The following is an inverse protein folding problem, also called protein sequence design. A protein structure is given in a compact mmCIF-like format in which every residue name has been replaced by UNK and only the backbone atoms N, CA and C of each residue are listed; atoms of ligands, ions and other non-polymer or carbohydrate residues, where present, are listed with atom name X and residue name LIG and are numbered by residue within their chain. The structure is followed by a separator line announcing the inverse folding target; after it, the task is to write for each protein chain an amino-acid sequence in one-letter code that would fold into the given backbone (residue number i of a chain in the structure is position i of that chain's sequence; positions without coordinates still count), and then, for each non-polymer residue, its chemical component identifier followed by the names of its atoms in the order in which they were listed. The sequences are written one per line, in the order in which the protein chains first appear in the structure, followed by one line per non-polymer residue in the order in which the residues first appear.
data_IF_725266994525
#
_entry.id   IF_725266994525
#
_cell.length_a   1.000
_cell.length_b   1.000
_cell.length_c   1.000
_cell.angle_alpha   90.00
_cell.angle_beta   90.00
_cell.angle_gamma   90.00
#
_symmetry.space_group_name_H-M   'P 1'
#
loop_
_entity.id
_entity.type
_entity.pdbx_description
1 polymer ?
#
# COMPACT_ATOMS: atom_id res chain seq x y z
N UNK A 1 -8.87 -7.66 28.30
CA UNK A 1 -8.83 -6.50 28.16
C UNK A 1 -7.97 -6.94 26.85
N UNK A 2 -8.02 -6.08 25.62
CA UNK A 2 -8.00 -6.57 23.99
C UNK A 2 -6.47 -6.04 24.08
N UNK A 3 -6.01 -6.52 23.44
CA UNK A 3 -4.60 -5.79 22.68
C UNK A 3 -4.56 -5.19 21.26
N UNK A 4 -4.46 -4.38 20.88
CA UNK A 4 -4.02 -3.82 19.40
C UNK A 4 -4.08 -5.06 18.64
N UNK A 5 -3.27 -6.50 18.28
CA UNK A 5 -3.52 -7.71 17.92
C UNK A 5 -4.73 -7.72 17.86
N UNK A 6 -5.35 -7.86 18.85
CA UNK A 6 -6.87 -8.86 18.97
C UNK A 6 -7.87 -8.12 18.60
N UNK A 7 -7.57 -6.78 18.47
CA UNK A 7 -8.21 -5.73 16.98
C UNK A 7 -8.27 -6.22 15.84
N UNK A 8 -6.87 -6.27 15.79
CA UNK A 8 -6.47 -6.23 13.89
C UNK A 8 -6.81 -7.64 13.51
N UNK A 9 -6.98 -8.70 14.22
CA UNK A 9 -7.10 -9.91 14.01
C UNK A 9 -8.64 -10.51 13.88
N UNK A 10 -9.46 -9.04 13.82
CA UNK A 10 -11.33 -9.65 13.60
C UNK A 10 -11.11 -9.22 11.93
N UNK A 11 -12.21 -10.06 11.90
CA UNK A 11 -12.77 -10.22 10.64
C UNK A 11 -12.95 -8.78 9.82
N UNK A 12 -12.70 -8.53 9.01
CA UNK A 12 -13.13 -7.29 7.88
C UNK A 12 -14.14 -7.42 7.59
N UNK A 13 -15.62 -6.12 7.21
CA UNK A 13 -16.78 -6.62 6.42
C UNK A 13 -16.49 -6.48 5.52
N UNK A 14 -17.36 -7.41 4.45
CA UNK A 14 -17.56 -8.08 3.32
C UNK A 14 -17.95 -7.28 2.86
N UNK A 15 -17.83 -6.10 1.56
CA UNK A 15 -18.19 -5.19 0.64
C UNK A 15 -19.34 -5.64 -0.24
N UNK A 16 -20.10 -4.90 -0.41
CA UNK A 16 -21.34 -5.76 -1.33
C UNK A 16 -21.13 -5.29 -2.54
N UNK A 17 -20.52 -5.81 -3.67
CA UNK A 17 -20.48 -5.72 -4.93
C UNK A 17 -22.10 -5.62 -5.87
N UNK A 18 -22.73 -4.95 -5.73
CA UNK A 18 -24.30 -4.49 -6.46
C UNK A 18 -24.24 -4.59 -7.93
N UNK A 19 -23.74 -3.35 -8.49
CA UNK A 19 -23.19 -2.42 -9.93
C UNK A 19 -21.98 -2.34 -10.13
N UNK A 20 -21.18 -2.99 -10.32
CA UNK A 20 -19.63 -2.89 -10.58
C UNK A 20 -19.48 -2.55 -11.97
N UNK A 21 -19.22 -1.75 -12.39
CA UNK A 21 -18.85 -1.03 -13.78
C UNK A 21 -17.52 -1.59 -14.44
N UNK A 22 -17.38 -1.98 -15.39
CA UNK A 22 -16.35 -3.11 -16.57
C UNK A 22 -15.30 -2.23 -16.89
N UNK A 23 -15.33 -1.09 -16.77
CA UNK A 23 -14.22 0.11 -17.37
C UNK A 23 -13.12 -0.55 -18.01
N UNK A 24 -12.48 -0.19 -18.51
CA UNK A 24 -10.59 -1.18 -18.61
C UNK A 24 -9.96 0.34 -17.41
N UNK A 25 -8.59 -0.50 -17.17
CA UNK A 25 -7.88 0.14 -16.34
C UNK A 25 -7.04 1.40 -17.21
N UNK A 26 -7.31 2.45 -16.44
CA UNK A 26 -6.11 3.49 -16.76
C UNK A 26 -4.91 3.01 -16.97
N UNK A 27 -4.54 3.71 -18.01
CA UNK A 27 -2.84 3.66 -18.84
C UNK A 27 -2.34 5.18 -19.24
N UNK A 28 -1.02 5.05 -19.19
CA UNK A 28 -0.26 6.05 -19.44
C UNK A 28 1.41 5.43 -19.86
N UNK A 29 1.59 6.08 -20.67
CA UNK A 29 2.98 5.66 -21.65
C UNK A 29 4.04 6.75 -20.80
N UNK A 30 3.80 7.65 -19.54
CA UNK A 30 4.75 7.59 -18.66
C UNK A 30 5.10 6.63 -17.34
N UNK A 31 4.38 5.95 -17.46
CA UNK A 31 4.57 4.64 -15.99
C UNK A 31 5.46 4.20 -16.44
N UNK A 32 6.42 3.88 -15.33
CA UNK A 32 7.35 2.77 -15.00
C UNK A 32 6.68 1.26 -15.41
N UNK A 33 7.22 0.33 -16.61
CA UNK A 33 6.64 -0.70 -17.03
C UNK A 33 6.92 -1.92 -15.92
N UNK A 34 5.30 -2.50 -15.65
CA UNK A 34 5.70 -3.40 -14.75
C UNK A 34 5.75 -5.11 -15.52
N UNK A 35 6.21 -5.91 -15.83
CA UNK A 35 5.57 -7.37 -16.45
C UNK A 35 5.95 -8.46 -15.72
N UNK A 36 6.64 -8.35 -14.55
CA UNK A 36 6.73 -9.39 -13.48
C UNK A 36 6.38 -8.87 -11.99
N UNK A 37 6.42 -9.70 -10.81
CA UNK A 37 6.34 -9.43 -9.75
C UNK A 37 6.98 -11.18 -8.95
N UNK A 38 7.70 -10.82 -8.03
CA UNK A 38 7.92 -12.03 -7.13
C UNK A 38 7.50 -12.23 -5.59
N UNK A 39 7.67 -13.16 -4.99
CA UNK A 39 6.74 -13.25 -3.83
C UNK A 39 7.78 -13.05 -2.84
N UNK A 40 7.30 -11.93 -1.90
CA UNK A 40 7.76 -11.29 -0.64
C UNK A 40 7.64 -12.33 0.18
N UNK A 41 8.79 -13.26 0.63
CA UNK A 41 8.35 -14.93 1.35
C UNK A 41 8.53 -13.93 2.94
N UNK A 42 9.27 -13.09 3.34
CA UNK A 42 9.34 -12.88 4.84
C UNK A 42 8.26 -11.74 5.51
N UNK A 43 7.01 -11.61 4.21
CA UNK A 43 5.98 -10.76 4.60
C UNK A 43 4.87 -11.87 5.38
N UNK A 44 5.18 -12.57 6.31
CA UNK A 44 4.47 -13.42 6.73
C UNK A 44 3.72 -13.11 8.29
N UNK A 45 2.76 -13.74 9.07
CA UNK A 45 1.95 -13.39 10.24
C UNK A 45 3.47 -13.58 11.43
N UNK A 46 4.13 -14.81 10.96
CA UNK A 46 5.31 -14.72 12.27
C UNK A 46 5.89 -13.64 12.03
N UNK A 47 6.73 -13.69 11.44
CA UNK A 47 7.88 -12.00 10.92
C UNK A 47 6.95 -10.88 11.71
N UNK A 48 5.78 -10.33 10.97
CA UNK A 48 4.92 -9.14 11.46
C UNK A 48 5.16 -9.35 12.71
N UNK A 49 4.01 -10.31 13.79
CA UNK A 49 4.05 -10.24 14.98
C UNK A 49 5.49 -10.66 15.99
N UNK A 50 6.38 -10.81 15.40
CA UNK A 50 7.82 -10.53 16.11
C UNK A 50 8.65 -9.33 16.13
N UNK A 51 8.73 -8.84 14.80
CA UNK A 51 8.82 -7.39 14.56
C UNK A 51 8.35 -6.56 15.40
N UNK A 52 6.75 -6.41 14.77
CA UNK A 52 6.13 -5.09 15.95
C UNK A 52 5.65 -5.95 17.29
N UNK A 53 6.12 -6.93 17.94
CA UNK A 53 5.36 -7.26 19.05
C UNK A 53 5.50 -6.97 20.65
N UNK A 54 6.06 -5.68 20.53
CA UNK A 54 5.59 -4.24 21.18
C UNK A 54 4.88 -3.97 21.05
N UNK A 55 5.00 -3.44 20.19
CA UNK A 55 2.82 -2.22 19.50
C UNK A 55 2.00 -3.68 19.72
N UNK A 56 2.47 -4.61 18.86
CA UNK A 56 0.97 -5.20 19.01
C UNK A 56 0.21 -6.00 20.10
N UNK A 57 0.94 -6.00 21.21
CA UNK A 57 0.70 -6.76 22.85
C UNK A 57 0.31 -5.35 23.69
N UNK A 58 0.68 -4.00 23.09
CA UNK A 58 0.22 -3.12 23.71
C UNK A 58 -1.43 -3.04 23.73
N UNK A 59 -1.72 -2.53 24.76
CA UNK A 59 -2.86 -2.58 24.90
C UNK A 59 -3.95 -1.79 24.33
N UNK A 60 -5.23 -2.22 23.70
CA UNK A 60 -6.30 -1.21 22.84
C UNK A 60 -6.86 -0.28 24.10
N UNK A 61 -6.82 1.05 23.93
CA UNK A 61 -7.30 1.84 24.29
C UNK A 61 -8.42 3.04 23.55
N UNK A 62 -8.64 2.52 22.08
CA UNK A 62 -9.86 2.94 21.87
C UNK A 62 -10.66 2.34 22.36
N UNK A 63 -12.04 3.01 21.73
CA UNK A 63 -13.50 2.66 22.35
C UNK A 63 -13.89 0.87 21.52
N UNK A 64 -15.05 0.52 21.62
CA UNK A 64 -15.41 -0.66 20.88
C UNK A 64 -15.14 -0.74 19.43
N UNK A 65 -14.19 -1.66 19.60
CA UNK A 65 -13.85 -2.09 17.90
C UNK A 65 -15.32 -2.21 16.86
N UNK A 66 -16.45 -2.80 17.60
CA UNK A 66 -17.59 -3.16 17.05
C UNK A 66 -18.13 -2.10 16.78
N UNK A 67 -18.20 -0.96 17.62
CA UNK A 67 -18.94 0.21 17.51
C UNK A 67 -18.15 1.27 16.32
N UNK A 68 -17.17 1.27 15.62
CA UNK A 68 -16.92 1.27 14.53
C UNK A 68 -17.87 1.21 13.26
N UNK A 69 -18.82 2.00 13.37
CA UNK A 69 -20.50 1.43 12.92
C UNK A 69 -20.19 1.11 11.51
N UNK A 70 -20.54 0.22 11.24
CA UNK A 70 -20.78 -0.01 10.01
C UNK A 70 -22.39 -0.02 10.06
N UNK A 71 -23.15 1.40 10.17
CA UNK A 71 -24.48 1.58 10.19
C UNK A 71 -25.34 1.19 9.60
N UNK A 72 -25.15 0.10 8.46
CA UNK A 72 -26.42 -0.15 7.93
C UNK A 72 -25.45 -0.98 6.71
N UNK A 73 -26.37 -2.09 5.54
CA UNK A 73 -25.74 -2.53 4.41
C UNK A 73 -25.44 -2.11 3.37
N UNK A 74 -25.83 -0.55 3.30
CA UNK A 74 -25.76 0.22 2.06
C UNK A 74 -24.26 1.51 2.39
N UNK A 75 -23.93 1.05 3.85
CA UNK A 75 -22.33 1.55 3.69
C UNK A 75 -21.23 0.17 3.66
N UNK A 76 -21.76 -0.80 3.08
CA UNK A 76 -20.45 -1.69 2.08
C UNK A 76 -21.02 -2.06 0.44
N UNK A 77 -21.74 -0.81 0.28
CA UNK A 77 -22.24 -0.97 -0.95
C UNK A 77 -21.05 -0.21 -1.87
N UNK A 78 -20.31 -0.60 -2.88
CA UNK A 78 -19.35 -0.23 -3.90
C UNK A 78 -19.62 -0.29 -5.18
N UNK A 79 -20.09 0.39 -5.80
CA UNK A 79 -20.81 0.61 -6.80
C UNK A 79 -19.81 0.83 -7.64
N UNK A 80 -18.50 1.45 -7.32
CA UNK A 80 -17.16 1.75 -8.10
C UNK A 80 -16.07 1.09 -7.77
N UNK A 81 -14.77 1.98 -7.93
CA UNK A 81 -13.41 2.15 -7.39
C UNK A 81 -13.52 3.10 -6.67
N UNK A 82 -14.29 4.47 -6.43
CA UNK A 82 -13.73 5.25 -6.06
C UNK A 82 -14.90 4.84 -4.14
N UNK A 83 -15.65 3.99 -4.18
CA UNK A 83 -16.75 3.46 -3.08
C UNK A 83 -15.93 2.78 -2.68
N UNK A 84 -14.81 1.98 -2.71
CA UNK A 84 -13.26 1.57 -2.68
C UNK A 84 -13.01 2.24 -1.07
N UNK A 85 -12.65 3.46 -1.43
CA UNK A 85 -11.54 4.12 -0.30
C UNK A 85 -12.65 4.22 0.75
N UNK A 86 -13.68 4.86 0.79
CA UNK A 86 -13.99 4.91 2.42
C UNK A 86 -13.80 3.58 2.98
N UNK A 87 -14.25 2.36 2.61
CA UNK A 87 -14.37 0.85 2.91
C UNK A 87 -13.13 0.82 3.57
N UNK A 88 -11.55 0.73 2.55
CA UNK A 88 -10.27 0.97 2.70
C UNK A 88 -9.91 2.44 4.35
N UNK A 89 -10.28 3.40 3.95
CA UNK A 89 -10.61 4.34 4.84
C UNK A 89 -10.87 4.12 6.23
N UNK A 90 -11.98 2.75 6.21
CA UNK A 90 -12.69 2.62 7.77
C UNK A 90 -11.55 1.77 8.70
N UNK A 91 -10.62 1.15 7.90
CA UNK A 91 -9.69 0.35 8.39
C UNK A 91 -8.29 1.43 8.93
N UNK A 92 -8.56 2.82 8.24
CA UNK A 92 -7.77 3.89 9.00
C UNK A 92 -7.66 4.08 10.65
N UNK A 93 -8.60 4.01 11.14
CA UNK A 93 -8.41 3.65 12.61
C UNK A 93 -7.37 2.95 13.54
N UNK A 94 -7.29 1.80 12.61
CA UNK A 94 -6.57 0.87 13.18
C UNK A 94 -4.68 1.70 12.78
N UNK A 95 -4.68 2.41 11.76
CA UNK A 95 -3.61 3.27 11.46
C UNK A 95 -3.65 4.78 12.12
N UNK A 96 -4.60 5.02 12.58
CA UNK A 96 -4.39 6.33 13.28
C UNK A 96 -4.40 6.46 14.72
N UNK A 97 -4.08 4.90 15.05
CA UNK A 97 -3.72 4.93 16.34
C UNK A 97 -1.99 5.23 16.82
N UNK A 98 -1.27 4.58 15.75
CA UNK A 98 0.23 5.50 15.46
C UNK A 98 0.03 6.56 15.54
N UNK A 99 0.18 7.18 16.97
CA UNK A 99 0.88 8.20 17.76
C UNK A 99 1.99 7.89 18.03
N UNK A 100 3.28 7.58 17.49
CA UNK A 100 4.57 6.89 18.11
C UNK A 100 5.52 8.44 17.76
N UNK A 101 4.77 9.60 18.80
CA UNK A 101 5.36 10.43 19.41
C UNK A 101 6.26 11.80 18.53
N UNK A 102 5.86 11.29 16.84
CA UNK A 102 6.50 12.28 15.99
C UNK A 102 5.52 13.00 15.36
N UNK A 103 5.44 13.38 13.98
CA UNK A 103 4.40 14.10 13.28
C UNK A 103 3.50 13.21 12.89
N UNK A 104 2.24 14.04 13.02
CA UNK A 104 1.20 12.73 12.53
C UNK A 104 0.94 12.63 11.37
N UNK A 105 0.59 11.19 11.12
CA UNK A 105 0.33 10.78 10.42
C UNK A 105 -0.88 11.02 9.25
N UNK A 106 -1.33 11.03 8.37
CA UNK A 106 -2.68 10.56 7.72
C UNK A 106 -2.71 9.62 6.87
N UNK A 107 -3.56 8.77 6.86
CA UNK A 107 -3.82 7.85 5.84
C UNK A 107 -5.46 8.67 5.22
N UNK A 108 -5.15 8.81 3.71
CA UNK A 108 -6.40 9.63 2.93
C UNK A 108 -6.33 9.62 1.50
N UNK A 109 -6.97 9.96 0.89
CA UNK A 109 -7.20 10.00 -0.64
C UNK A 109 -6.30 10.98 -0.82
N UNK A 110 -5.71 10.42 -1.88
CA UNK A 110 -4.38 11.18 -2.83
C UNK A 110 -4.68 12.02 -3.83
N UNK A 111 -4.65 13.37 -3.87
CA UNK A 111 -5.13 14.02 -4.74
C UNK A 111 -3.72 15.13 -4.77
N UNK A 112 -3.33 14.71 -5.72
CA UNK A 112 -1.53 15.33 -5.56
C UNK A 112 -1.00 16.01 -7.02
N UNK A 113 -1.85 17.19 -7.57
CA UNK A 113 -1.40 17.81 -8.09
C UNK A 113 -1.36 17.68 -9.82
N UNK A 114 -0.81 18.11 -10.77
CA UNK A 114 -0.51 17.33 -11.87
C UNK A 114 0.45 16.16 -12.04
N UNK A 115 0.40 15.03 -10.73
CA UNK A 115 1.68 13.80 -11.19
C UNK A 115 1.24 13.04 -12.20
N UNK A 116 2.28 13.06 -12.96
CA UNK A 116 2.04 11.64 -13.81
C UNK A 116 1.71 10.65 -13.00
N UNK A 117 1.85 10.59 -12.40
CA UNK A 117 0.97 9.14 -11.23
C UNK A 117 0.66 9.69 -10.23
N UNK A 118 -0.78 9.91 -9.96
CA UNK A 118 -1.06 9.89 -8.31
C UNK A 118 -1.95 8.49 -7.86
N UNK A 119 -1.81 8.32 -6.62
CA UNK A 119 -2.11 7.25 -5.50
C UNK A 119 -3.63 7.56 -5.32
N UNK A 120 -4.39 6.96 -5.34
CA UNK A 120 -6.29 7.24 -5.15
C UNK A 120 -6.00 6.56 -3.32
N UNK A 121 -5.40 6.20 -2.52
CA UNK A 121 -5.01 6.40 -1.07
C UNK A 121 -3.32 6.14 -1.05
N UNK A 122 -2.94 6.84 0.21
CA UNK A 122 -1.62 6.48 0.36
C UNK A 122 -1.40 7.18 2.40
N UNK A 123 -0.41 6.96 2.92
CA UNK A 123 -0.05 7.35 4.04
C UNK A 123 0.85 8.99 3.94
N UNK A 124 0.67 9.65 4.65
CA UNK A 124 1.30 11.04 4.62
C UNK A 124 1.51 11.25 5.36
N UNK A 125 2.77 11.93 6.05
CA UNK A 125 3.18 13.00 6.56
C UNK A 125 2.01 14.01 6.83
N UNK A 126 1.74 14.79 8.26
CA UNK A 126 0.95 15.78 8.51
C UNK A 126 1.84 16.93 8.45
N UNK A 127 2.00 17.84 7.38
CA UNK A 127 3.03 18.79 8.11
C UNK A 127 2.40 19.35 9.44
N UNK A 128 3.38 19.73 10.07
CA UNK A 128 3.59 20.42 11.19
C UNK A 128 3.01 22.04 10.85
N UNK A 129 2.56 23.00 11.73
CA UNK A 129 1.60 24.71 11.54
C UNK A 129 3.26 25.50 11.48
N UNK A 130 4.23 24.64 11.68
CA UNK A 130 5.38 25.46 11.55
C UNK A 130 6.21 25.22 10.43
N UNK A 131 6.27 23.87 9.55
CA UNK A 131 6.56 23.62 7.78
C UNK A 131 5.68 24.10 7.03
N UNK A 132 6.38 24.90 5.86
CA UNK A 132 5.28 25.03 4.87
C UNK A 132 5.91 23.53 4.19
N UNK A 133 6.09 22.80 4.06
CA UNK A 133 6.42 21.59 3.79
C UNK A 133 5.57 20.82 2.98
N UNK A 134 5.54 20.32 1.47
CA UNK A 134 4.52 19.52 1.27
C UNK A 134 4.47 18.37 1.81
N UNK A 135 3.01 18.15 1.51
CA UNK A 135 2.48 16.85 1.96
C UNK A 135 3.44 15.59 1.14
N UNK A 136 4.26 14.34 2.29
CA UNK A 136 5.42 13.54 1.52
C UNK A 136 4.49 12.35 1.44
N UNK A 137 4.37 11.43 0.71
CA UNK A 137 3.64 10.22 0.59
C UNK A 137 4.59 9.97 0.72
N UNK A 138 4.16 8.58 2.05
CA UNK A 138 5.44 7.46 2.55
C UNK A 138 4.98 6.10 2.12
N UNK A 139 3.30 5.99 1.99
CA UNK A 139 3.03 4.81 1.34
C UNK A 139 1.97 4.77 0.24
N UNK A 140 2.48 4.53 -1.24
CA UNK A 140 1.64 5.08 -1.90
C UNK A 140 0.76 3.63 -2.11
N UNK A 141 -0.96 3.86 -2.30
CA UNK A 141 -1.96 2.72 -2.80
C UNK A 141 -2.86 3.09 -4.20
N UNK A 142 -3.25 1.73 -3.99
CA UNK A 142 -4.58 2.29 -5.18
C UNK A 142 -5.72 1.56 -4.96
N UNK A 143 -6.67 1.95 -5.68
CA UNK A 143 -7.99 0.87 -5.23
C UNK A 143 -8.46 0.51 -6.71
N UNK A 144 -8.71 -0.95 -6.58
CA UNK A 144 -9.40 -1.40 -7.79
C UNK A 144 -10.45 -2.35 -7.54
N UNK A 145 -11.98 -2.78 -8.40
CA UNK A 145 -12.69 -3.94 -8.42
C UNK A 145 -12.18 -5.06 -8.28
N UNK A 146 -12.37 -6.02 -7.88
CA UNK A 146 -12.00 -7.58 -8.11
C UNK A 146 -12.13 -8.15 -9.39
N UNK A 147 -13.47 -7.26 -10.05
CA UNK A 147 -13.68 -7.29 -11.16
C UNK A 147 -12.88 -6.56 -12.47
N UNK A 148 -11.81 -6.29 -12.42
CA UNK A 148 -11.17 -5.17 -13.10
C UNK A 148 -9.79 -5.79 -12.87
N UNK A 149 -9.85 -6.15 -11.69
CA UNK A 149 -7.93 -6.74 -11.54
C UNK A 149 -8.24 -7.30 -10.36
N UNK A 150 -7.25 -8.66 -10.38
CA UNK A 150 -6.74 -9.44 -9.90
C UNK A 150 -5.61 -10.21 -10.31
N UNK A 151 -4.96 -11.10 -8.59
CA UNK A 151 -3.75 -10.55 -9.11
C UNK A 151 -3.22 -12.22 -10.21
N UNK A 152 -4.35 -12.98 -10.14
CA UNK A 152 -4.22 -14.29 -11.12
C UNK A 152 -4.51 -14.10 -12.34
N UNK A 153 -5.03 -12.76 -12.83
CA UNK A 153 -4.78 -12.11 -14.04
C UNK A 153 -3.52 -12.51 -15.01
N UNK A 154 -2.47 -12.32 -14.30
CA UNK A 154 -1.37 -12.69 -14.62
C UNK A 154 -1.22 -13.78 -15.74
N UNK A 155 -1.82 -15.00 -14.67
CA UNK A 155 -1.51 -16.19 -15.35
C UNK A 155 -2.23 -16.74 -16.23
N UNK A 156 -3.71 -15.45 -16.80
CA UNK A 156 -3.99 -15.61 -18.10
C UNK A 156 -3.15 -15.94 -19.62
N UNK A 157 -3.57 -16.96 -20.29
CA UNK A 157 -3.04 -17.15 -21.95
C UNK A 157 -3.31 -15.80 -22.66
N UNK A 158 -4.32 -15.01 -22.52
CA UNK A 158 -4.50 -13.99 -23.24
C UNK A 158 -3.28 -12.78 -22.88
N UNK A 159 -2.83 -12.09 -24.07
CA UNK A 159 -2.27 -10.90 -23.81
C UNK A 159 -2.58 -9.89 -22.97
N UNK A 160 -3.84 -9.62 -23.95
CA UNK A 160 -4.83 -8.75 -23.08
C UNK A 160 -4.72 -8.37 -21.57
N UNK A 161 -5.42 -9.75 -21.05
CA UNK A 161 -5.80 -9.83 -20.00
C UNK A 161 -4.22 -9.88 -18.73
N UNK A 162 -2.98 -10.58 -19.13
CA UNK A 162 -1.91 -10.18 -18.58
C UNK A 162 -1.55 -7.96 -18.88
N UNK A 163 -1.60 -8.14 -19.91
CA UNK A 163 -1.64 -5.98 -20.21
C UNK A 163 -2.59 -5.54 -18.93
N UNK A 164 -3.64 -5.74 -18.75
CA UNK A 164 -4.82 -5.12 -18.23
C UNK A 164 -4.15 -5.48 -16.60
N UNK A 165 -3.42 -6.32 -16.36
CA UNK A 165 -3.05 -6.88 -14.99
C UNK A 165 -1.95 -5.88 -14.52
N UNK A 166 -0.93 -5.56 -15.41
CA UNK A 166 0.18 -5.13 -15.52
C UNK A 166 -0.16 -3.47 -15.56
N UNK A 167 -0.80 -2.88 -15.44
CA UNK A 167 -1.35 -1.35 -15.43
C UNK A 167 -1.71 -0.56 -14.30
N UNK A 168 -2.12 -1.52 -12.81
CA UNK A 168 -1.78 -1.01 -11.97
C UNK A 168 -0.63 -0.90 -11.36
N UNK A 169 -0.28 -2.12 -11.45
CA UNK A 169 0.93 -2.29 -10.89
C UNK A 169 2.22 -1.31 -11.43
N UNK A 170 2.07 -1.19 -12.63
CA UNK A 170 2.71 -0.08 -12.81
C UNK A 170 2.51 1.75 -12.47
N UNK A 171 1.06 2.04 -12.45
CA UNK A 171 1.00 2.79 -11.64
C UNK A 171 1.49 3.09 -10.38
N UNK A 172 1.21 2.23 -9.49
CA UNK A 172 1.62 2.47 -7.65
C UNK A 172 3.11 2.19 -8.07
N UNK A 173 3.78 1.75 -9.04
CA UNK A 173 5.08 1.57 -8.98
C UNK A 173 6.22 3.04 -9.90
N UNK A 174 5.22 3.66 -10.25
CA UNK A 174 5.86 4.87 -11.01
C UNK A 174 5.39 6.15 -9.74
N UNK A 175 4.39 5.56 -8.93
CA UNK A 175 3.57 6.63 -7.79
C UNK A 175 4.82 6.16 -6.43
N UNK A 176 5.39 5.37 -5.89
CA UNK A 176 6.74 4.81 -5.33
C UNK A 176 8.02 5.36 -5.99
N UNK A 177 8.44 5.33 -7.16
CA UNK A 177 9.75 5.56 -7.94
C UNK A 177 9.56 7.07 -7.30
N UNK A 178 8.39 7.72 -7.89
CA UNK A 178 8.24 9.27 -7.88
C UNK A 178 8.25 10.10 -6.51
N UNK A 179 7.54 9.17 -5.10
CA UNK A 179 8.28 9.90 -3.95
C UNK A 179 9.11 8.96 -2.94
N UNK A 180 10.05 8.32 -3.47
CA UNK A 180 11.50 7.59 -3.22
C UNK A 180 10.62 6.74 -2.29
N UNK A 181 9.48 6.07 -2.15
CA UNK A 181 8.75 4.82 -1.14
C UNK A 181 9.03 3.81 -1.45
N UNK A 182 9.55 3.17 -0.61
CA UNK A 182 10.09 1.01 -0.37
C UNK A 182 8.45 0.55 -0.65
N UNK A 183 7.80 1.14 0.07
CA UNK A 183 6.43 0.16 0.16
C UNK A 183 5.26 0.48 -0.55
N UNK A 184 4.17 0.16 -1.33
CA UNK A 184 3.17 0.10 -1.38
C UNK A 184 1.66 -0.82 -1.61
N UNK A 185 0.80 -0.64 -1.86
CA UNK A 185 -0.22 -1.61 -2.34
C UNK A 185 -1.14 -0.99 -3.29
N UNK A 186 -2.11 -2.29 -3.52
CA UNK A 186 -3.52 -2.36 -4.31
C UNK A 186 -4.20 -3.10 -2.96
N UNK A 187 -5.44 -2.20 -3.07
CA UNK A 187 -6.85 -3.04 -2.50
C UNK A 187 -7.73 -3.00 -3.27
N UNK A 188 -8.66 -4.52 -3.64
CA UNK A 188 -9.41 -4.65 -4.04
C UNK A 188 -10.81 -4.96 -3.15
N UNK A 189 -11.74 -5.63 -3.40
CA UNK A 189 -13.18 -5.87 -2.35
C UNK A 189 -12.76 -7.49 -2.11
N UNK A 190 -12.05 -8.24 -2.46
CA UNK A 190 -11.45 -9.41 -2.82
C UNK A 190 -10.41 -9.64 -1.65
N UNK A 191 -9.52 -8.76 -2.07
CA UNK A 191 -7.71 -8.87 -1.32
C UNK A 191 -6.98 -7.32 -1.26
N UNK A 192 -6.04 -7.34 -0.44
CA UNK A 192 -4.84 -6.84 -0.38
C UNK A 192 -3.60 -7.14 -0.93
N UNK A 193 -3.17 -7.05 -2.00
CA UNK A 193 -2.07 -7.00 -2.08
C UNK A 193 -1.04 -5.57 -2.03
N UNK A 194 0.08 -6.08 -0.93
CA UNK A 194 1.18 -5.68 -0.02
C UNK A 194 2.28 -5.60 -1.69
N UNK A 195 3.54 -4.58 -1.65
CA UNK A 195 4.29 -4.73 -2.13
C UNK A 195 5.67 -4.20 -1.84
N UNK A 196 6.61 -4.25 -2.00
CA UNK A 196 8.07 -3.67 -1.84
C UNK A 196 9.01 -3.51 -2.85
N UNK A 197 9.13 -2.47 -3.51
CA UNK A 197 9.99 -2.05 -4.36
C UNK A 197 11.65 -1.70 -4.18
N UNK A 198 12.31 -2.05 -5.21
CA UNK A 198 14.11 -2.35 -4.87
C UNK A 198 14.22 -1.08 -6.40
N UNK A 199 15.42 -0.51 -6.11
CA UNK A 199 15.88 0.42 -7.01
C UNK A 199 16.61 -1.12 -7.73
N UNK A 200 16.86 -1.02 -9.38
CA UNK A 200 17.66 -1.79 -10.09
C UNK A 200 19.12 -0.93 -10.12
N UNK A 201 20.39 -1.40 -10.08
CA UNK A 201 21.16 -0.81 -10.37
C UNK A 201 21.77 -0.75 -11.40
N UNK A 202 21.93 0.07 -12.19
CA UNK A 202 22.48 0.84 -13.33
C UNK A 202 24.33 0.48 -13.54
N UNK A 203 24.46 -0.68 -14.08
CA UNK A 203 26.08 -0.56 -14.24
C UNK A 203 26.32 0.66 -15.32
N UNK A 204 26.70 1.62 -15.24
CA UNK A 204 27.60 3.07 -15.98
C UNK A 204 28.77 2.80 -16.33
N UNK A 205 28.68 1.67 -17.30
CA UNK A 205 29.83 1.49 -17.75
C UNK A 205 30.05 2.28 -19.14
N UNK A 206 30.40 3.31 -19.15
CA UNK A 206 30.89 3.90 -20.45
C UNK A 206 29.79 4.81 -21.02
N UNK A 207 28.75 6.03 -20.45
CA UNK A 207 27.88 7.50 -21.05
C UNK A 207 28.38 8.89 -20.06
N UNK A 208 29.66 9.10 -20.05
CA UNK A 208 29.19 10.52 -19.24
C UNK A 208 28.58 11.24 -20.36
N UNK A 209 27.61 12.04 -20.25
CA UNK A 209 26.75 12.88 -20.83
C UNK A 209 26.00 14.00 -19.11
N UNK A 210 26.70 15.10 -19.60
CA UNK A 210 26.23 16.26 -18.76
C UNK A 210 26.01 16.55 -19.16
N UNK A 211 24.12 16.74 -19.12
CA UNK A 211 23.18 17.69 -19.06
C UNK A 211 22.47 18.01 -18.42
N UNK A 212 22.47 18.87 -17.62
CA UNK A 212 21.73 19.00 -15.70
C UNK A 212 20.74 19.48 -16.42
N UNK A 213 19.98 19.88 -17.85
CA UNK A 213 18.91 20.24 -18.18
C UNK A 213 17.75 19.48 -18.89
N UNK A 214 17.23 18.66 -18.22
CA UNK A 214 15.73 17.86 -18.40
C UNK A 214 14.30 18.38 -17.76
N UNK A 215 14.01 19.18 -18.61
CA UNK A 215 12.47 19.53 -18.18
C UNK A 215 11.49 19.04 -18.07
N UNK A 216 11.34 17.94 -18.24
CA UNK A 216 10.25 17.22 -18.18
C UNK A 216 10.40 15.99 -17.74
N UNK A 217 10.13 15.95 -15.95
CA UNK A 217 9.30 14.84 -14.91
C UNK A 217 9.78 13.47 -15.48
N UNK A 218 10.51 12.93 -15.65
CA UNK A 218 10.54 11.65 -16.28
C UNK A 218 11.49 10.93 -14.89
N UNK A 219 11.08 9.73 -14.63
CA UNK A 219 11.31 8.68 -13.91
C UNK A 219 12.99 8.52 -14.20
N UNK A 220 14.05 9.00 -13.81
CA UNK A 220 15.24 8.18 -13.93
C UNK A 220 15.74 7.19 -12.46
N UNK A 221 14.41 6.52 -12.43
CA UNK A 221 14.58 5.17 -11.74
C UNK A 221 14.07 4.14 -12.01
N UNK A 222 15.16 2.80 -12.66
CA UNK A 222 14.64 1.62 -12.63
C UNK A 222 14.31 0.87 -11.35
N UNK A 223 13.41 0.17 -11.51
CA UNK A 223 13.18 -0.65 -10.94
C UNK A 223 13.36 -2.48 -10.73
N UNK A 224 13.47 -3.15 -9.37
CA UNK A 224 13.39 -4.12 -10.64
C UNK A 224 11.90 -4.46 -10.17
N UNK A 225 11.61 -6.42 -10.20
CA UNK A 225 10.22 -6.85 -10.49
C UNK A 225 9.76 -6.68 -9.01
N UNK A 226 8.69 -5.84 -8.39
CA UNK A 226 8.45 -5.54 -7.29
C UNK A 226 7.98 -6.91 -6.33
N UNK A 227 8.13 -7.28 -5.14
CA UNK A 227 7.77 -8.17 -4.20
C UNK A 227 6.48 -7.74 -3.88
N UNK A 228 5.73 -9.25 -3.41
CA UNK A 228 4.45 -9.07 -3.23
C UNK A 228 3.80 -10.40 -2.49
N UNK A 229 2.95 -9.93 -1.47
CA UNK A 229 2.30 -10.74 -0.75
C UNK A 229 0.62 -10.61 -0.82
N UNK A 230 -0.03 -11.45 -0.73
CA UNK A 230 -1.69 -11.10 -1.14
C UNK A 230 -2.56 -11.81 0.12
N UNK A 231 -3.35 -10.89 0.64
CA UNK A 231 -3.71 -11.27 1.94
C UNK A 231 -5.19 -10.80 1.79
N UNK A 232 -6.31 -12.15 1.81
CA UNK A 232 -7.33 -11.98 1.56
C UNK A 232 -8.66 -11.00 2.62
N UNK A 233 -9.50 -10.83 1.84
CA UNK A 233 -10.14 -9.98 2.90
C UNK A 233 -10.92 -10.65 4.17
N UNK A 234 -11.23 -11.97 3.47
CA UNK A 234 -11.99 -12.98 4.14
C UNK A 234 -10.54 -13.36 5.12
N UNK A 235 -9.67 -13.03 5.79
CA UNK A 235 -8.39 -13.61 6.43
C UNK A 235 -9.17 -12.93 7.71
N UNK A 236 -8.89 -13.54 9.08
CA UNK A 236 -9.58 -13.80 10.09
C UNK A 236 -8.95 -14.22 10.89
N UNK A 237 -8.85 -14.02 12.02
CA UNK A 237 -7.83 -14.89 13.74
C UNK A 237 -6.29 -14.50 13.83
N UNK A 238 -6.27 -14.38 15.03
CA UNK A 238 -4.51 -13.97 15.21
C UNK A 238 -3.40 -14.97 14.87
N UNK A 239 -3.85 -16.37 14.50
CA UNK A 239 -2.72 -17.35 13.68
C UNK A 239 -2.90 -16.25 11.75
N UNK A 240 -3.43 -16.08 11.56
CA UNK A 240 -3.78 -15.66 9.91
C UNK A 240 -3.34 -13.93 9.95
N UNK A 241 -2.67 -13.98 9.00
CA UNK A 241 -2.53 -12.51 8.34
C UNK A 241 -3.74 -11.55 7.65
N UNK A 242 -4.24 -10.62 8.87
CA UNK A 242 -5.56 -10.13 8.13
C UNK A 242 -5.18 -9.08 7.55
N UNK A 243 -6.18 -8.26 6.83
CA UNK A 243 -6.18 -7.08 6.28
C UNK A 243 -5.42 -5.84 6.79
N UNK A 244 -6.21 -6.04 7.95
CA UNK A 244 -5.87 -4.52 8.85
C UNK A 244 -4.76 -4.76 9.96
N UNK A 245 -4.15 -5.66 10.23
CA UNK A 245 -2.70 -6.66 10.41
C UNK A 245 -1.65 -5.84 9.19
N UNK A 246 -1.91 -6.06 7.99
CA UNK A 246 -1.06 -6.37 6.99
C UNK A 246 -0.87 -4.62 6.80
N UNK A 247 -1.76 -4.30 6.86
CA UNK A 247 -2.34 -2.35 6.60
C UNK A 247 -0.93 -1.65 7.46
N UNK A 248 -1.71 -1.82 8.59
CA UNK A 248 -0.67 -1.81 9.94
C UNK A 248 0.63 -1.93 9.93
N UNK A 249 0.89 -2.75 9.72
CA UNK A 249 2.42 -3.34 9.81
C UNK A 249 3.24 -2.38 8.72
N UNK A 250 2.65 -2.48 7.83
CA UNK A 250 3.07 -1.71 6.55
C UNK A 250 3.26 0.10 5.99
N UNK A 251 2.08 0.47 7.78
CA UNK A 251 2.54 1.59 7.72
C UNK A 251 3.50 1.94 8.81
N UNK A 252 3.75 0.81 9.76
CA UNK A 252 4.59 0.91 10.68
C UNK A 252 6.30 0.86 9.69
N UNK A 253 6.17 0.34 8.94
CA UNK A 253 7.59 -0.19 7.96
C UNK A 253 7.66 1.05 7.45
N UNK A 254 6.42 1.70 7.03
CA UNK A 254 6.52 3.36 5.90
C UNK A 254 7.20 4.26 6.68
N UNK A 255 7.02 4.16 8.16
CA UNK A 255 7.01 5.24 9.08
C UNK A 255 8.54 5.22 9.97
N UNK A 256 8.66 4.09 9.98
CA UNK A 256 10.09 3.61 10.95
C UNK A 256 11.59 4.45 10.65
N UNK A 257 11.34 5.03 9.55
CA UNK A 257 12.83 5.57 8.92
C UNK A 257 13.26 4.50 7.88
N UNK A 258 13.34 3.60 7.30
CA UNK A 258 13.38 2.80 6.26
C UNK A 258 12.41 2.21 5.51
N UNK A 259 11.93 3.77 5.06
CA UNK A 259 10.45 3.85 4.05
C UNK A 259 11.41 4.27 3.05
N UNK A 260 12.48 4.64 2.58
CA UNK A 260 12.98 5.21 1.64
C UNK A 260 13.55 3.58 0.26
N UNK A 261 13.80 3.84 -0.89
CA UNK A 261 13.31 3.29 -1.58
C UNK A 261 15.34 2.65 -1.92
N UNK A 262 15.59 1.50 -2.00
CA UNK A 262 16.92 1.73 -2.37
C UNK A 262 17.35 0.17 -3.15
N UNK A 263 18.35 -0.24 -3.37
CA UNK A 263 19.23 -1.24 -4.36
C UNK A 263 19.11 -2.77 -3.47
N UNK A 264 18.85 -3.07 -2.28
CA UNK A 264 18.68 -3.97 -1.63
C UNK A 264 18.15 -4.12 -0.15
N UNK A 265 17.60 -4.64 0.31
CA UNK A 265 16.67 -4.56 1.71
C UNK A 265 17.02 -6.15 2.35
N UNK A 266 17.41 -6.17 3.86
CA UNK A 266 17.49 -7.26 4.34
C UNK A 266 16.18 -7.86 4.96
N UNK A 267 16.01 -8.68 4.73
CA UNK A 267 15.03 -9.69 5.75
C UNK A 267 14.27 -9.00 7.13
N UNK A 268 12.65 -8.59 6.95
CA UNK A 268 12.47 -8.21 8.33
C UNK A 268 13.16 -8.79 9.50
N UNK A 269 13.40 -8.26 10.56
CA UNK A 269 13.95 -8.31 11.52
C UNK A 269 12.80 -7.58 12.76
N UNK A 270 13.06 -8.43 13.84
CA UNK A 270 13.02 -7.72 15.26
C UNK A 270 13.87 -6.67 15.63
N UNK A 271 14.60 -6.39 14.92
CA UNK A 271 15.12 -5.72 15.51
C UNK A 271 15.76 -4.38 14.38
N UNK A 272 14.19 -4.78 13.18
CA UNK A 272 14.66 -3.09 12.17
C UNK A 272 13.21 -1.95 12.81
N UNK A 273 12.88 -2.65 14.12
CA UNK A 273 11.69 -1.81 14.46
C UNK A 273 12.22 -1.44 15.85
N UNK A 274 12.94 -0.44 16.24
CA UNK A 274 12.90 0.17 17.79
C UNK A 274 12.51 1.82 18.11
N UNK A 275 11.39 1.30 18.88
CA UNK A 275 10.34 2.65 19.02
C UNK A 275 10.89 4.18 19.28
#
# INVERSE_FOLDING_TARGET
MSTIHDVLARPSPEPYLSWASHGPNVYSESWLPVSEWTPWVDFTIQNLTSTYAQVLNAHWSGGDPQSIGISGRFDLLVPDERSLVPVAIRERRAASIINLGQEPLGLGPGSFGQNIASPDLGLFSVPTPASQEKLDILLPGLTKLSTKWYPEMRLSEHQSVRSEWALPLSQVSTCAALSDCRYGFLITDEALVVLRFTKKRIDVSGTQSGDDSDPAGVVNVELLPPEYAVIHMSSSGKDNLTVKLAVFCLCLMASGGHDKLDYGYPPLSPDDYQP
#
